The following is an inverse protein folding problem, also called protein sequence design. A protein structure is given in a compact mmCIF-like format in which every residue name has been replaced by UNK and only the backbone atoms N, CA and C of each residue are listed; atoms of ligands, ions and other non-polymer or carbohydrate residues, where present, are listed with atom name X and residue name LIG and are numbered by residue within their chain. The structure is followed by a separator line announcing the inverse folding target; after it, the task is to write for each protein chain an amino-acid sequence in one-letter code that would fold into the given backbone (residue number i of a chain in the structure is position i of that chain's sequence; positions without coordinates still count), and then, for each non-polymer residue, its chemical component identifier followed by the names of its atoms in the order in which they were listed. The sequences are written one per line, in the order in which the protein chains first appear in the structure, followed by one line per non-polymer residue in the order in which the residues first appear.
data_IF_610131295152
#
_entry.id   IF_610131295152
#
_cell.length_a   1.000
_cell.length_b   1.000
_cell.length_c   1.000
_cell.angle_alpha   90.00
_cell.angle_beta   90.00
_cell.angle_gamma   90.00
#
_symmetry.space_group_name_H-M   'P 1'
#
loop_
_entity.id
_entity.type
_entity.pdbx_description
1 polymer ?
#
# COMPACT_ATOMS: atom_id res chain seq x y z
N UNK A 1 1.14 3.45 18.78
CA UNK A 1 -0.01 1.83 18.25
C UNK A 1 0.74 2.18 16.63
N UNK A 2 1.26 0.42 16.20
CA UNK A 2 1.72 0.38 14.56
C UNK A 2 0.54 0.35 13.91
N UNK A 3 0.53 0.61 12.80
CA UNK A 3 -0.77 0.99 11.81
C UNK A 3 0.10 0.53 10.36
N UNK A 4 -0.03 -0.73 9.65
CA UNK A 4 0.38 -0.85 8.70
C UNK A 4 -1.07 -1.34 7.19
N UNK A 5 -1.18 -0.48 6.56
CA UNK A 5 -2.18 -0.46 5.69
C UNK A 5 -1.63 -0.91 3.86
N UNK A 6 -2.11 -2.40 4.16
CA UNK A 6 -1.38 -2.96 2.64
C UNK A 6 -2.19 -2.99 1.47
N UNK A 7 -2.17 -2.26 1.04
CA UNK A 7 -2.70 -1.81 -0.20
C UNK A 7 -2.36 -3.23 -1.34
N UNK A 8 -3.17 -3.74 -2.04
CA UNK A 8 -3.24 -4.82 -3.24
C UNK A 8 -5.04 -4.87 -3.87
N UNK A 9 -4.59 -5.78 -5.11
CA UNK A 9 -5.47 -5.69 -6.28
C UNK A 9 -6.26 -4.13 -6.61
N UNK A 10 -7.35 -3.72 -6.86
CA UNK A 10 -7.81 -2.19 -6.98
C UNK A 10 -7.60 -1.42 -6.29
N UNK A 11 -7.46 -1.65 -5.22
CA UNK A 11 -7.04 -1.20 -3.71
C UNK A 11 -5.85 -0.47 -4.06
N UNK A 12 -4.45 -1.16 -4.84
CA UNK A 12 -2.99 -0.60 -5.73
C UNK A 12 -3.63 1.12 -5.92
N UNK A 13 -4.90 1.20 -6.40
CA UNK A 13 -5.08 2.64 -7.01
C UNK A 13 -4.68 3.87 -6.25
N UNK A 14 -5.08 3.60 -4.60
CA UNK A 14 -4.65 4.36 -3.68
C UNK A 14 -3.95 4.66 -3.07
N UNK A 15 -2.20 3.95 -3.77
CA UNK A 15 -1.02 4.12 -3.61
C UNK A 15 -0.01 5.04 -4.76
N UNK A 16 -0.86 4.99 -6.10
CA UNK A 16 -0.57 5.06 -7.19
C UNK A 16 -0.49 7.04 -7.38
N UNK A 17 0.58 7.43 -8.08
CA UNK A 17 0.76 8.91 -7.65
C UNK A 17 0.22 9.38 -9.12
N UNK A 18 -0.28 8.96 -10.06
CA UNK A 18 -0.79 9.91 -11.15
C UNK A 18 -2.30 9.09 -11.08
N UNK A 19 -3.00 8.48 -10.34
CA UNK A 19 -4.70 8.25 -9.93
C UNK A 19 -5.12 8.11 -9.07
N UNK A 20 -4.29 8.22 -7.77
CA UNK A 20 -4.65 8.00 -6.48
C UNK A 20 -6.14 9.03 -6.02
N UNK A 21 -7.13 8.58 -5.52
CA UNK A 21 -7.99 9.70 -4.85
C UNK A 21 -7.80 10.20 -3.63
N UNK A 22 -6.95 9.79 -3.26
CA UNK A 22 -6.69 9.65 -1.48
C UNK A 22 -4.95 10.72 -1.52
N UNK A 23 -4.40 10.78 -2.23
CA UNK A 23 -2.83 11.06 -2.36
C UNK A 23 -3.01 12.33 -1.27
N UNK A 24 -3.61 13.29 -1.04
CA UNK A 24 -2.83 14.24 -0.04
C UNK A 24 -3.57 13.99 1.33
N UNK A 25 -4.06 13.40 1.44
CA UNK A 25 -4.79 12.40 2.55
C UNK A 25 -4.09 11.37 2.99
N UNK A 26 -2.91 10.61 2.32
CA UNK A 26 -2.13 10.08 3.15
C UNK A 26 -1.00 10.61 2.98
N UNK A 27 -0.01 11.82 2.35
CA UNK A 27 0.28 12.43 3.16
C UNK A 27 0.38 13.34 4.35
N UNK A 28 -0.98 13.41 4.63
CA UNK A 28 -1.42 14.55 5.84
C UNK A 28 -1.12 13.19 7.00
N UNK A 29 -2.25 12.15 6.87
CA UNK A 29 -1.62 10.84 7.55
C UNK A 29 -0.44 10.22 7.92
N UNK A 30 0.32 10.76 7.07
CA UNK A 30 1.96 9.79 7.44
C UNK A 30 3.05 11.26 7.80
N UNK A 31 2.78 12.38 7.83
CA UNK A 31 3.03 12.74 8.92
C UNK A 31 2.45 12.98 10.20
N UNK A 32 1.31 13.24 10.16
CA UNK A 32 0.42 12.96 11.71
C UNK A 32 0.93 11.94 12.41
N UNK A 33 1.20 10.93 11.82
CA UNK A 33 1.92 9.49 12.38
C UNK A 33 2.69 8.79 11.72
N UNK A 34 4.12 8.91 12.68
CA UNK A 34 4.72 8.26 12.03
C UNK A 34 5.25 6.68 12.31
N UNK A 35 4.06 5.83 13.09
CA UNK A 35 4.03 4.88 13.47
C UNK A 35 2.91 3.88 12.05
N UNK A 36 2.44 4.85 11.03
CA UNK A 36 1.85 4.63 10.23
C UNK A 36 2.68 4.24 8.83
N UNK A 37 2.59 2.85 8.05
CA UNK A 37 3.03 2.64 7.08
C UNK A 37 1.89 1.86 6.05
N UNK A 38 2.47 2.41 4.80
CA UNK A 38 1.70 2.33 3.84
C UNK A 38 2.77 1.57 2.60
N UNK A 39 1.80 0.01 2.33
CA UNK A 39 2.39 -1.37 1.74
C UNK A 39 1.82 -1.85 0.25
N UNK A 40 2.77 -1.53 -0.62
CA UNK A 40 1.98 -1.58 -1.82
C UNK A 40 2.28 -3.16 -2.36
N UNK A 41 1.38 -3.86 -2.68
CA UNK A 41 2.00 -5.26 -3.11
C UNK A 41 2.39 -4.87 -4.48
N UNK A 42 3.59 -6.22 -4.87
CA UNK A 42 4.61 -5.93 -5.55
C UNK A 42 3.45 -6.54 -7.07
N UNK A 43 3.19 -7.64 -6.31
CA UNK A 43 2.16 -8.31 -7.53
C UNK A 43 1.16 -7.74 -8.49
N UNK A 44 0.57 -7.09 -7.69
CA UNK A 44 -0.32 -6.53 -8.03
C UNK A 44 0.52 -4.92 -8.83
N UNK A 45 1.34 -4.06 -8.58
CA UNK A 45 2.06 -3.20 -9.08
C UNK A 45 2.54 -3.84 -10.32
N UNK A 46 3.39 -4.96 -10.19
CA UNK A 46 4.01 -5.25 -11.41
C UNK A 46 3.19 -5.31 -13.14
N UNK A 47 1.66 -6.33 -12.15
CA UNK A 47 -0.01 -6.52 -13.22
C UNK A 47 0.03 -5.12 -13.57
N UNK A 48 -0.65 -4.02 -12.93
CA UNK A 48 -0.82 -3.24 -13.21
C UNK A 48 -0.05 -2.27 -14.21
N UNK A 49 1.23 -2.26 -13.80
CA UNK A 49 2.36 -1.69 -14.81
C UNK A 49 2.45 -2.17 -16.29
N UNK A 50 2.62 -3.50 -16.12
CA UNK A 50 2.42 -4.15 -17.87
C UNK A 50 0.85 -4.16 -17.95
N UNK A 51 0.10 -3.62 -17.75
CA UNK A 51 -1.13 -3.47 -18.14
C UNK A 51 -1.34 -1.53 -18.52
N UNK A 52 -0.83 -1.12 -17.87
CA UNK A 52 -0.53 0.34 -18.61
C UNK A 52 0.71 0.75 -19.79
N UNK A 53 1.50 -0.32 -19.82
CA UNK A 53 2.67 -0.54 -20.85
C UNK A 53 4.04 0.56 -20.57
N UNK A 54 3.52 0.96 -19.30
CA UNK A 54 4.81 1.66 -18.43
C UNK A 54 4.68 1.55 -16.57
N UNK A 55 5.86 1.86 -16.17
CA UNK A 55 5.85 1.93 -14.44
C UNK A 55 4.97 2.77 -14.09
N UNK A 56 4.19 2.21 -13.41
CA UNK A 56 3.49 2.57 -12.75
C UNK A 56 4.21 3.34 -11.17
N UNK A 57 4.25 4.76 -11.12
CA UNK A 57 4.59 5.61 -10.03
C UNK A 57 3.64 5.55 -8.71
N UNK A 58 4.55 4.97 -7.62
CA UNK A 58 4.04 4.89 -6.12
C UNK A 58 4.18 6.58 -5.49
N UNK A 59 2.81 6.66 -4.74
CA UNK A 59 3.55 7.89 -3.61
C UNK A 59 4.63 7.68 -2.72
N UNK A 60 5.07 8.66 -2.42
CA UNK A 60 6.64 8.53 -1.93
C UNK A 60 6.63 7.87 -0.05
N UNK A 61 5.27 7.87 0.16
CA UNK A 61 5.17 7.15 1.22
C UNK A 61 5.00 5.64 1.36
N UNK A 62 4.74 5.19 0.33
CA UNK A 62 4.11 4.13 -0.22
C UNK A 62 5.83 3.31 -0.36
N UNK A 63 5.72 1.84 0.35
CA UNK A 63 6.71 1.13 0.23
C UNK A 63 6.25 -0.79 -0.22
N UNK A 64 7.03 -0.80 -1.43
CA UNK A 64 6.76 -2.06 -2.01
C UNK A 64 7.05 -3.63 -1.06
N UNK A 65 6.18 -4.15 -1.06
CA UNK A 65 6.04 -5.39 -0.40
C UNK A 65 6.04 -6.49 -1.70
N UNK A 66 6.97 -7.28 -1.66
CA UNK A 66 6.56 -8.45 -2.71
C UNK A 66 5.68 -9.36 -2.55
N UNK A 67 4.53 -9.63 -1.80
CA UNK A 67 3.06 -9.67 -1.83
C UNK A 67 2.29 -9.61 -0.67
N UNK A 68 1.18 -8.63 -1.53
CA UNK A 68 0.61 -8.06 0.34
C UNK A 68 -0.38 -8.53 0.74
N UNK A 69 -1.05 -10.22 0.50
CA UNK A 69 -1.60 -11.31 1.33
C UNK A 69 -0.43 -11.87 2.09
N UNK A 70 0.28 -12.32 1.83
CA UNK A 70 1.85 -12.46 2.34
C UNK A 70 1.82 -11.99 3.14
N UNK A 71 2.31 -10.63 3.49
CA UNK A 71 2.71 -9.35 4.05
C UNK A 71 1.32 -9.59 5.34
N UNK A 72 0.52 -9.59 4.87
CA UNK A 72 -1.01 -9.63 5.71
C UNK A 72 -0.56 -10.98 6.94
N UNK A 73 -0.43 -11.89 6.33
CA UNK A 73 -0.37 -13.01 7.30
C UNK A 73 0.68 -12.96 7.79
N UNK A 74 1.92 -12.75 7.81
CA UNK A 74 3.05 -12.28 8.28
C UNK A 74 3.10 -11.67 9.41
N UNK A 75 1.82 -10.36 9.44
CA UNK A 75 1.90 -9.17 10.64
C UNK A 75 0.51 -10.03 11.31
N UNK A 76 -0.42 -10.30 10.94
CA UNK A 76 -1.08 -11.25 11.58
C UNK A 76 -0.49 -12.90 12.66
N UNK A 77 0.58 -13.39 11.87
CA UNK A 77 1.36 -14.68 12.82
C UNK A 77 2.26 -13.19 14.00
N UNK A 78 2.64 -12.27 13.52
CA UNK A 78 3.67 -11.47 14.80
C UNK A 78 2.40 -10.94 15.93
N UNK A 79 1.17 -11.19 15.68
CA UNK A 79 -0.02 -10.89 16.74
C UNK A 79 -0.99 -9.71 16.24
N UNK A 80 -0.98 -9.43 15.02
CA UNK A 80 -1.60 -7.99 14.74
C UNK A 80 -2.74 -8.04 14.41
N UNK A 81 -3.68 -7.53 14.78
CA UNK A 81 -5.40 -7.35 14.46
C UNK A 81 -5.21 -7.05 13.34
N UNK A 82 -6.12 -8.13 12.67
CA UNK A 82 -6.92 -7.51 10.74
C UNK A 82 -7.71 -6.82 10.90
N UNK A 83 -8.21 -5.30 10.24
CA UNK A 83 -9.19 -5.47 9.63
C UNK A 83 -9.39 -5.31 8.16
N UNK A 84 -10.89 -5.62 7.21
CA UNK A 84 -10.64 -5.62 6.33
C UNK A 84 -11.95 -4.79 5.97
N UNK A 85 -11.84 -3.33 5.40
CA UNK A 85 -12.95 -2.26 5.09
C UNK A 85 -13.32 -2.54 4.12
#
# INVERSE_FOLDING_TARGET
VMIEIVAYGPGLHMLRADTSPVKSRIAAMSLADPDLRFSACGNTHRKMSKKAGKPVTLVAEAKKVPSGVVRLMELQEQGWSYIRP
#
